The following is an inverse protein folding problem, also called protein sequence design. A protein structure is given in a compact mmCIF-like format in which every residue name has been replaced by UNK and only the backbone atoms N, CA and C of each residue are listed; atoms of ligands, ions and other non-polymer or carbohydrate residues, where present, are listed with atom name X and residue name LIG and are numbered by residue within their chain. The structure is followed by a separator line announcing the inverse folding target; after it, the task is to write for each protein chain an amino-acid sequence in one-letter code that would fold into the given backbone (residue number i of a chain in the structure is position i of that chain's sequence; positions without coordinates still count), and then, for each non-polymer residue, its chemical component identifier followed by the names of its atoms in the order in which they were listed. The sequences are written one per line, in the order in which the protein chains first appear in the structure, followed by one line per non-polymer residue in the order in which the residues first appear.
data_IF_273631363921
#
_entry.id   IF_273631363921
#
_cell.length_a   1.000
_cell.length_b   1.000
_cell.length_c   1.000
_cell.angle_alpha   90.00
_cell.angle_beta   90.00
_cell.angle_gamma   90.00
#
_symmetry.space_group_name_H-M   'P 1'
#
loop_
_entity.id
_entity.type
_entity.pdbx_description
1 polymer ?
#
# COMPACT_ATOMS: atom_id res chain seq x y z
N UNK A 1 -27.22 2.15 -29.76
CA UNK A 1 -26.77 3.05 -29.05
C UNK A 1 -25.16 2.35 -28.28
N UNK A 2 -24.20 2.62 -27.93
CA UNK A 2 -23.35 1.91 -27.44
C UNK A 2 -23.50 2.65 -25.99
N UNK A 3 -23.89 1.92 -24.59
CA UNK A 3 -23.55 2.61 -23.47
C UNK A 3 -21.87 2.68 -23.59
N UNK A 4 -21.51 3.54 -23.28
CA UNK A 4 -19.95 3.67 -22.68
C UNK A 4 -19.31 2.79 -21.73
N UNK A 5 -18.69 1.79 -21.61
CA UNK A 5 -18.26 1.15 -20.01
C UNK A 5 -17.40 2.14 -19.35
N UNK A 6 -18.33 2.11 -18.33
CA UNK A 6 -17.55 3.27 -17.20
C UNK A 6 -16.30 2.84 -16.98
N UNK A 7 -14.89 2.98 -17.39
CA UNK A 7 -13.68 2.35 -16.96
C UNK A 7 -13.41 3.10 -14.95
N UNK A 8 -13.31 2.21 -14.73
CA UNK A 8 -13.47 2.29 -12.88
C UNK A 8 -11.62 2.68 -13.04
N UNK A 9 -11.60 3.64 -12.61
CA UNK A 9 -10.09 4.33 -12.67
C UNK A 9 -9.57 3.72 -11.02
N UNK A 10 -8.32 3.84 -10.81
CA UNK A 10 -7.72 3.40 -9.31
C UNK A 10 -8.17 4.29 -9.06
N UNK A 11 -8.14 4.31 -7.67
CA UNK A 11 -8.30 4.69 -6.39
C UNK A 11 -7.00 4.91 -5.19
N UNK A 12 -6.43 6.08 -5.33
CA UNK A 12 -5.18 5.82 -4.81
C UNK A 12 -5.88 6.03 -2.83
N UNK A 13 -5.49 4.56 -2.36
CA UNK A 13 -5.92 4.87 -0.68
C UNK A 13 -4.50 5.29 0.41
N UNK A 14 -4.89 5.88 1.59
CA UNK A 14 -4.36 6.35 2.22
C UNK A 14 -4.36 5.80 3.35
N UNK A 15 -3.40 5.09 4.69
CA UNK A 15 -3.97 4.87 5.69
C UNK A 15 -3.38 5.97 6.72
N UNK A 16 -4.05 6.08 7.67
CA UNK A 16 -3.49 6.68 9.04
C UNK A 16 -4.61 6.61 10.39
N UNK A 17 -3.72 6.57 11.21
CA UNK A 17 -3.91 6.20 12.67
C UNK A 17 -4.16 7.06 13.14
N UNK A 18 -4.85 7.25 14.22
CA UNK A 18 -5.47 8.00 15.29
C UNK A 18 -5.28 8.15 16.00
N UNK A 19 -5.12 8.75 18.01
CA UNK A 19 -4.81 8.47 19.36
C UNK A 19 -7.14 8.91 19.00
N UNK A 20 -7.80 8.16 20.17
CA UNK A 20 -8.77 8.13 20.68
C UNK A 20 -9.32 9.75 21.26
N UNK A 21 -8.41 10.41 21.56
CA UNK A 21 -8.35 12.09 22.17
C UNK A 21 -7.64 13.23 21.49
N UNK A 22 -7.55 12.58 19.46
CA UNK A 22 -6.95 13.95 19.26
C UNK A 22 -8.22 14.80 18.75
N UNK A 23 -8.09 16.32 18.88
CA UNK A 23 -8.97 17.01 18.87
C UNK A 23 -9.14 16.92 17.11
N UNK A 24 -10.39 18.31 17.11
CA UNK A 24 -10.88 18.03 15.23
C UNK A 24 -9.84 18.76 14.20
N UNK A 25 -9.41 19.94 15.12
CA UNK A 25 -8.60 20.71 14.22
C UNK A 25 -6.83 19.70 13.58
N UNK A 26 -6.57 18.96 14.75
CA UNK A 26 -5.21 18.00 14.58
C UNK A 26 -5.72 17.03 13.37
N UNK A 27 -6.89 16.04 13.39
CA UNK A 27 -7.75 15.51 12.35
C UNK A 27 -7.38 16.60 10.80
N UNK A 28 -8.36 17.85 10.72
CA UNK A 28 -8.13 18.01 9.68
C UNK A 28 -6.44 18.54 8.85
N UNK A 29 -5.62 19.03 10.05
CA UNK A 29 -4.05 19.12 9.65
C UNK A 29 -3.92 18.09 9.07
N UNK A 30 -3.67 16.62 9.56
CA UNK A 30 -3.20 15.85 8.80
C UNK A 30 -3.66 15.17 7.97
N UNK A 31 -5.53 15.63 7.54
CA UNK A 31 -5.52 15.28 6.43
C UNK A 31 -5.81 16.11 4.99
N UNK A 32 -4.74 17.70 5.35
CA UNK A 32 -4.31 18.51 4.69
C UNK A 32 -2.95 17.68 4.04
N UNK A 33 -2.23 17.51 5.60
CA UNK A 33 -0.79 17.02 5.18
C UNK A 33 -0.81 15.97 3.69
N UNK A 34 -2.06 14.74 3.91
CA UNK A 34 -2.45 13.29 2.78
C UNK A 34 -2.62 14.00 1.84
N UNK A 35 -3.34 14.99 1.81
CA UNK A 35 -3.74 16.01 0.51
C UNK A 35 -2.86 16.47 -0.16
N UNK A 36 -1.99 17.26 0.33
CA UNK A 36 -0.74 17.75 -0.20
C UNK A 36 0.31 16.77 -0.56
N UNK A 37 0.35 15.51 -0.10
CA UNK A 37 0.85 14.40 -0.49
C UNK A 37 0.76 13.87 -1.96
N UNK A 38 -0.68 13.92 -1.60
CA UNK A 38 -1.45 13.44 -3.17
C UNK A 38 -1.05 13.72 -4.10
N UNK A 39 -1.51 15.29 -4.05
CA UNK A 39 -1.82 15.92 -4.89
C UNK A 39 -0.38 17.55 -5.31
N UNK A 40 0.17 17.58 -6.35
CA UNK A 40 1.29 18.41 -6.48
C UNK A 40 0.62 19.57 -8.20
N UNK A 41 0.43 20.57 -7.86
CA UNK A 41 0.20 21.60 -6.83
C UNK A 41 -0.13 21.05 -5.06
N UNK A 42 0.31 21.34 -3.94
CA UNK A 42 -0.51 21.85 -2.78
C UNK A 42 -1.84 22.64 -2.73
N UNK A 43 -2.51 22.68 -2.56
CA UNK A 43 -3.91 23.29 -2.13
C UNK A 43 -4.27 23.21 -1.07
N UNK A 44 -3.74 24.00 -0.19
CA UNK A 44 -3.66 24.38 1.23
C UNK A 44 -4.91 24.80 2.14
N UNK A 45 -6.07 25.00 0.99
CA UNK A 45 -7.50 25.62 2.17
C UNK A 45 -8.14 24.17 2.41
N UNK A 46 -8.98 23.91 3.79
CA UNK A 46 -9.66 22.51 4.13
C UNK A 46 -11.45 22.95 3.32
N UNK A 47 -11.64 24.17 3.21
CA UNK A 47 -13.14 24.92 2.69
C UNK A 47 -12.93 24.54 0.83
N UNK A 48 -11.98 24.12 0.63
CA UNK A 48 -11.87 23.95 -1.05
C UNK A 48 -12.03 22.18 -1.46
N UNK A 49 -12.43 21.36 0.09
CA UNK A 49 -12.86 20.07 -0.28
C UNK A 49 -13.88 20.07 0.60
N UNK A 50 -14.76 18.87 -0.30
CA UNK A 50 -15.63 17.81 0.40
C UNK A 50 -15.29 16.65 1.20
N UNK A 51 -15.11 16.96 2.29
CA UNK A 51 -14.67 15.63 3.40
C UNK A 51 -15.77 15.03 3.98
N UNK A 52 -15.91 13.54 3.83
CA UNK A 52 -17.24 13.16 4.07
C UNK A 52 -16.70 11.62 4.67
N UNK A 53 -17.05 11.24 5.40
CA UNK A 53 -17.09 9.77 6.03
C UNK A 53 -17.66 8.78 6.05
N UNK A 54 -17.33 7.50 6.00
CA UNK A 54 -18.17 6.36 6.21
C UNK A 54 -17.61 5.60 7.32
N UNK A 55 -19.06 4.75 7.93
CA UNK A 55 -17.88 3.83 9.41
C UNK A 55 -18.94 2.35 9.01
N UNK A 56 -17.96 1.53 8.79
CA UNK A 56 -18.26 0.28 7.94
C UNK A 56 -19.47 -0.67 9.30
N UNK A 57 -20.42 -0.94 8.68
CA UNK A 57 -21.78 -1.09 9.31
C UNK A 57 -22.69 -0.78 10.24
N UNK A 58 -21.87 1.13 10.62
CA UNK A 58 -22.44 1.57 11.49
C UNK A 58 -23.56 3.08 10.75
N UNK A 59 -22.09 3.58 9.94
CA UNK A 59 -22.66 4.83 8.90
C UNK A 59 -22.48 4.36 7.57
N UNK A 60 -23.47 3.89 6.66
CA UNK A 60 -23.38 3.37 5.35
C UNK A 60 -23.19 4.38 4.44
N UNK A 61 -24.34 5.45 4.72
CA UNK A 61 -24.10 6.58 3.61
C UNK A 61 -23.02 7.75 4.49
N UNK A 62 -22.26 8.24 3.21
CA UNK A 62 -21.46 9.20 3.35
C UNK A 62 -22.06 10.30 4.20
N UNK A 63 -21.19 10.69 5.66
CA UNK A 63 -21.16 12.08 6.04
C UNK A 63 -20.30 12.84 6.31
N UNK A 64 -20.99 14.41 5.75
CA UNK A 64 -19.78 15.45 5.55
C UNK A 64 -19.58 15.75 6.91
N UNK A 65 -17.79 16.36 6.86
CA UNK A 65 -17.13 16.47 7.78
C UNK A 65 -16.71 18.02 7.76
N UNK A 66 -17.59 18.62 8.56
CA UNK A 66 -17.55 20.02 8.46
C UNK A 66 -17.46 20.58 9.75
N UNK A 67 -17.83 20.02 10.88
CA UNK A 67 -18.38 20.24 11.98
C UNK A 67 -17.53 19.84 13.03
N UNK A 68 -17.20 20.20 14.69
CA UNK A 68 -16.81 19.26 15.46
C UNK A 68 -17.64 18.48 16.08
N UNK A 69 -18.87 18.63 15.78
CA UNK A 69 -20.26 17.81 16.28
C UNK A 69 -19.99 16.48 15.49
N UNK A 70 -19.75 16.73 14.16
CA UNK A 70 -20.11 15.70 13.01
C UNK A 70 -18.57 14.88 13.53
N UNK A 71 -17.31 15.18 14.26
CA UNK A 71 -16.59 14.52 14.20
C UNK A 71 -16.81 13.53 15.25
N UNK A 72 -17.28 14.48 16.17
CA UNK A 72 -18.01 13.53 17.82
C UNK A 72 -18.88 12.43 17.06
N UNK A 73 -19.63 12.75 16.45
CA UNK A 73 -19.85 11.47 15.67
C UNK A 73 -19.42 9.87 15.27
N UNK A 74 -18.24 10.54 14.49
CA UNK A 74 -17.34 9.93 13.41
C UNK A 74 -16.54 9.01 14.75
N UNK A 75 -16.18 9.63 15.72
CA UNK A 75 -15.34 9.03 16.49
C UNK A 75 -15.92 8.14 17.90
N UNK A 76 -17.64 8.46 17.92
CA UNK A 76 -18.25 7.34 18.68
C UNK A 76 -18.77 6.42 17.99
N UNK A 77 -19.51 6.50 16.67
CA UNK A 77 -19.23 5.48 15.91
C UNK A 77 -18.16 4.05 15.41
N UNK A 78 -16.82 4.91 15.85
CA UNK A 78 -15.72 3.81 15.10
C UNK A 78 -15.53 3.40 16.25
N UNK A 79 -15.54 3.84 17.55
CA UNK A 79 -15.40 3.25 18.41
C UNK A 79 -16.45 1.66 19.17
N UNK A 80 -17.65 1.73 18.43
CA UNK A 80 -18.54 0.87 18.90
C UNK A 80 -17.99 -0.43 17.39
N UNK A 81 -17.21 -0.32 16.82
CA UNK A 81 -16.66 -1.30 16.53
C UNK A 81 -15.55 -2.42 17.70
N UNK A 82 -16.33 -3.34 18.12
CA UNK A 82 -15.45 -4.40 18.66
C UNK A 82 -13.73 -4.81 18.23
N UNK A 83 -13.61 -4.85 17.01
CA UNK A 83 -12.72 -5.79 16.36
C UNK A 83 -11.67 -5.43 15.45
N UNK A 84 -12.05 -3.97 15.34
CA UNK A 84 -10.85 -2.69 14.58
C UNK A 84 -12.03 -1.28 14.80
N UNK A 85 -12.05 -0.55 15.24
CA UNK A 85 -12.04 0.54 14.77
C UNK A 85 -11.56 1.08 14.02
N UNK A 86 -12.22 1.24 12.72
CA UNK A 86 -11.78 1.87 11.28
C UNK A 86 -12.91 2.52 10.50
N UNK A 87 -12.64 4.12 10.06
CA UNK A 87 -13.56 4.94 9.43
C UNK A 87 -12.88 4.84 8.15
N UNK A 88 -13.38 5.03 6.88
CA UNK A 88 -13.35 5.76 6.02
C UNK A 88 -13.25 7.18 5.61
N UNK A 89 -12.71 7.53 4.94
CA UNK A 89 -12.78 8.95 4.84
C UNK A 89 -12.31 9.48 3.61
N UNK A 90 -13.72 9.88 2.75
CA UNK A 90 -13.54 10.36 1.36
C UNK A 90 -13.43 11.43 1.18
N UNK A 91 -12.54 12.02 0.10
CA UNK A 91 -12.01 13.70 0.13
C UNK A 91 -12.54 13.63 -1.56
N UNK A 92 -13.09 15.13 -1.95
CA UNK A 92 -13.67 15.32 -2.96
C UNK A 92 -13.29 17.14 -3.54
N UNK A 93 -12.41 16.96 -4.20
CA UNK A 93 -12.35 18.87 -4.23
C UNK A 93 -13.15 18.90 -4.80
N UNK A 94 -13.48 20.35 -4.44
CA UNK A 94 -14.94 21.47 -5.07
C UNK A 94 -14.10 22.10 -6.31
N UNK A 95 -14.75 21.85 -7.23
CA UNK A 95 -14.20 22.61 -9.00
C UNK A 95 -14.43 23.86 -8.21
N UNK A 96 -13.26 24.71 -8.44
CA UNK A 96 -13.81 26.02 -8.29
C UNK A 96 -14.29 26.81 -9.35
N UNK A 97 -15.85 27.16 -9.47
CA UNK A 97 -16.75 27.60 -10.34
C UNK A 97 -16.08 29.07 -10.38
N UNK A 98 -14.92 29.10 -10.98
CA UNK A 98 -14.57 30.42 -11.40
C UNK A 98 -14.44 30.57 -13.40
N UNK A 99 -15.81 30.68 -13.52
CA UNK A 99 -15.96 31.42 -15.09
C UNK A 99 -16.07 30.19 -16.42
N UNK A 100 -17.39 30.08 -16.73
CA UNK A 100 -18.00 30.78 -17.68
C UNK A 100 -19.25 30.24 -18.00
N UNK A 101 -20.23 30.95 -18.89
CA UNK A 101 -21.34 30.54 -19.13
C UNK A 101 -23.06 30.28 -18.08
N UNK A 102 -23.88 31.25 -17.95
CA UNK A 102 -24.92 31.24 -18.14
C UNK A 102 -25.51 30.58 -19.34
N UNK A 103 -26.65 29.62 -19.19
CA UNK A 103 -27.54 29.94 -19.70
C UNK A 103 -28.73 28.43 -18.99
N UNK A 104 -30.06 29.17 -18.59
CA UNK A 104 -30.90 28.85 -18.46
C UNK A 104 -32.07 27.46 -17.24
N UNK A 105 -32.47 27.91 -16.20
CA UNK A 105 -33.56 27.45 -16.00
C UNK A 105 -34.06 26.30 -17.05
N UNK A 106 -34.59 24.77 -16.78
CA UNK A 106 -36.07 24.65 -16.20
C UNK A 106 -36.16 23.61 -15.19
N UNK A 107 -37.29 24.43 -14.20
CA UNK A 107 -38.04 23.60 -13.31
C UNK A 107 -38.62 22.83 -13.73
N UNK A 108 -38.82 21.23 -13.58
CA UNK A 108 -40.16 20.37 -13.81
C UNK A 108 -39.99 19.57 -12.67
N UNK A 109 -40.63 19.92 -11.81
CA UNK A 109 -41.85 19.50 -10.98
C UNK A 109 -42.51 18.25 -11.47
N UNK A 110 -42.03 16.41 -10.60
CA UNK A 110 -42.88 15.68 -11.54
C UNK A 110 -42.89 14.29 -10.32
N UNK A 111 -43.89 14.48 -9.09
CA UNK A 111 -44.85 13.94 -7.93
C UNK A 111 -45.46 12.35 -8.86
N UNK A 112 -44.70 11.62 -9.01
CA UNK A 112 -45.45 10.00 -8.93
C UNK A 112 -44.72 8.50 -8.59
N UNK A 113 -45.35 8.69 -7.43
CA UNK A 113 -45.40 7.39 -6.84
C UNK A 113 -46.37 6.54 -7.47
N UNK A 114 -46.14 5.26 -7.79
CA UNK A 114 -46.68 4.15 -8.50
C UNK A 114 -46.30 3.03 -8.03
N UNK A 115 -47.15 2.06 -7.05
CA UNK A 115 -46.68 0.93 -7.08
C UNK A 115 -46.18 -0.16 -8.09
N UNK A 116 -45.65 -0.79 -8.46
CA UNK A 116 -45.57 -2.00 -9.70
C UNK A 116 -44.70 -3.12 -8.67
N UNK A 117 -45.63 -4.22 -9.18
CA UNK A 117 -45.26 -5.24 -8.33
C UNK A 117 -43.81 -6.16 -9.02
N UNK A 118 -43.54 -6.80 -7.79
CA UNK A 118 -42.30 -7.95 -8.47
C UNK A 118 -42.97 -8.97 -9.19
N UNK A 119 -42.43 -8.98 -10.26
CA UNK A 119 -42.54 -9.92 -11.10
C UNK A 119 -40.72 -10.09 -11.74
N UNK A 120 -40.74 -11.83 -11.36
CA UNK A 120 -39.51 -12.43 -12.22
C UNK A 120 -38.56 -11.63 -12.55
N UNK A 121 -37.26 -12.00 -12.41
CA UNK A 121 -36.32 -11.74 -12.86
C UNK A 121 -35.85 -11.94 -14.06
N UNK A 122 -35.30 -11.78 -15.52
CA UNK A 122 -35.35 -12.48 -16.78
C UNK A 122 -34.22 -13.14 -16.37
N UNK A 123 -34.19 -14.36 -17.15
CA UNK A 123 -32.69 -15.26 -17.22
C UNK A 123 -31.80 -14.17 -17.61
N UNK A 124 -31.04 -14.21 -17.34
CA UNK A 124 -29.78 -13.09 -18.04
C UNK A 124 -29.22 -14.39 -19.17
N UNK A 125 -29.51 -13.65 -20.15
CA UNK A 125 -28.94 -13.94 -21.58
C UNK A 125 -27.24 -14.55 -21.55
N UNK A 126 -26.89 -15.44 -21.32
CA UNK A 126 -25.32 -15.83 -21.88
C UNK A 126 -24.69 -14.92 -22.65
N UNK A 127 -23.88 -14.07 -22.01
CA UNK A 127 -22.84 -12.71 -22.88
C UNK A 127 -22.39 -14.17 -24.14
N UNK A 128 -22.62 -13.69 -25.43
CA UNK A 128 -22.31 -13.70 -26.74
C UNK A 128 -20.31 -13.81 -26.78
N UNK A 129 -19.99 -14.89 -27.17
CA UNK A 129 -18.70 -15.81 -26.96
C UNK A 129 -17.51 -14.06 -27.17
N UNK A 130 -17.78 -13.50 -28.24
CA UNK A 130 -17.11 -12.09 -29.21
C UNK A 130 -17.80 -10.80 -28.01
N UNK A 131 -17.82 -10.85 -27.26
CA UNK A 131 -18.33 -9.76 -26.28
C UNK A 131 -16.80 -9.83 -25.32
N UNK A 132 -16.09 -10.84 -25.05
CA UNK A 132 -15.42 -11.68 -23.87
C UNK A 132 -13.48 -10.77 -24.05
N UNK A 133 -13.15 -10.19 -24.24
CA UNK A 133 -11.62 -9.75 -24.05
C UNK A 133 -11.12 -10.49 -24.23
N UNK A 134 -10.15 -10.73 -25.38
CA UNK A 134 -8.85 -11.53 -25.79
C UNK A 134 -7.88 -12.14 -24.28
N UNK A 135 -7.84 -11.22 -23.68
CA UNK A 135 -7.14 -11.60 -22.28
C UNK A 135 -8.28 -12.77 -21.23
N UNK A 136 -9.26 -12.84 -21.00
CA UNK A 136 -10.30 -13.15 -20.86
C UNK A 136 -10.51 -15.33 -21.43
N UNK A 137 -10.03 -15.22 -22.65
CA UNK A 137 -10.50 -16.04 -23.58
C UNK A 137 -8.87 -16.80 -22.65
N UNK A 138 -7.92 -16.36 -22.99
CA UNK A 138 -6.87 -17.38 -22.19
C UNK A 138 -6.96 -17.58 -20.77
N UNK A 139 -7.54 -16.87 -20.00
CA UNK A 139 -7.74 -17.05 -18.67
C UNK A 139 -8.70 -17.92 -18.26
N UNK A 140 -10.25 -18.38 -19.22
CA UNK A 140 -11.05 -19.26 -19.06
C UNK A 140 -10.72 -20.09 -19.53
N UNK A 141 -9.53 -20.43 -20.44
CA UNK A 141 -8.83 -22.04 -20.92
C UNK A 141 -7.96 -22.33 -20.35
N UNK A 142 -7.48 -21.54 -19.35
CA UNK A 142 -6.51 -22.64 -17.88
C UNK A 142 -7.51 -22.49 -16.82
N UNK A 143 -8.58 -21.45 -16.45
CA UNK A 143 -9.05 -22.26 -15.90
C UNK A 143 -9.93 -23.68 -16.00
N UNK A 144 -10.57 -23.58 -17.12
CA UNK A 144 -10.93 -25.26 -17.72
C UNK A 144 -9.73 -25.91 -17.26
N UNK A 145 -8.35 -25.97 -18.01
CA UNK A 145 -7.66 -26.92 -17.39
C UNK A 145 -7.66 -27.42 -16.21
N UNK A 146 -7.61 -26.64 -14.97
CA UNK A 146 -6.81 -26.70 -13.65
C UNK A 146 -8.28 -27.08 -13.36
N UNK A 147 -9.90 -26.96 -13.62
CA UNK A 147 -10.78 -27.57 -13.58
C UNK A 147 -11.06 -29.12 -13.89
N UNK A 148 -10.27 -29.43 -15.18
CA UNK A 148 -10.58 -30.86 -15.24
C UNK A 148 -9.70 -31.24 -14.36
N UNK A 149 -8.46 -31.15 -14.51
CA UNK A 149 -7.26 -31.67 -13.35
C UNK A 149 -7.58 -31.99 -12.09
N UNK A 150 -8.46 -30.95 -11.39
CA UNK A 150 -8.54 -31.53 -9.92
C UNK A 150 -9.83 -31.35 -9.84
N UNK A 151 -10.32 -32.26 -10.32
CA UNK A 151 -12.00 -32.69 -10.32
C UNK A 151 -11.45 -33.92 -8.43
N UNK A 152 -12.33 -33.84 -7.89
CA UNK A 152 -11.82 -34.76 -6.42
C UNK A 152 -12.27 -35.98 -7.09
N UNK A 153 -11.80 -37.12 -6.75
CA UNK A 153 -11.53 -38.07 -7.60
C UNK A 153 -12.30 -38.94 -6.57
N UNK A 154 -12.72 -38.81 -5.45
CA UNK A 154 -13.95 -39.43 -5.13
C UNK A 154 -15.65 -38.34 -4.50
N UNK A 155 -16.33 -38.70 -4.37
CA UNK A 155 -16.96 -37.44 -3.87
C UNK A 155 -16.89 -37.36 -2.48
N UNK A 156 -15.67 -37.49 -1.80
CA UNK A 156 -15.42 -36.71 -0.84
C UNK A 156 -16.01 -36.56 0.34
N UNK A 157 -16.80 -37.31 0.98
CA UNK A 157 -17.82 -37.07 2.30
C UNK A 157 -17.34 -36.25 3.25
N UNK A 158 -15.62 -35.26 3.49
CA UNK A 158 -15.09 -34.29 4.04
C UNK A 158 -15.27 -33.03 3.39
N UNK A 159 -15.31 -33.26 1.75
CA UNK A 159 -14.41 -31.82 1.87
C UNK A 159 -15.57 -30.79 1.03
N UNK A 160 -17.45 -31.77 0.76
CA UNK A 160 -18.28 -30.98 0.34
C UNK A 160 -17.53 -29.72 -1.19
N UNK A 161 -16.90 -30.41 -1.78
CA UNK A 161 -16.35 -28.92 -2.93
C UNK A 161 -16.65 -30.33 -4.43
N UNK A 162 -16.81 -30.04 -5.39
CA UNK A 162 -16.48 -30.41 -6.50
C UNK A 162 -15.11 -30.43 -7.01
N UNK A 163 -14.41 -29.52 -6.52
CA UNK A 163 -12.59 -29.54 -6.96
C UNK A 163 -12.05 -29.52 -5.90
N UNK A 164 -10.66 -30.32 -5.53
CA UNK A 164 -9.96 -30.09 -4.63
C UNK A 164 -8.47 -30.17 -4.95
N UNK A 165 -7.53 -29.36 -4.55
CA UNK A 165 -6.12 -30.13 -4.00
C UNK A 165 -5.83 -30.83 -3.26
N UNK A 166 -5.85 -32.03 -4.42
CA UNK A 166 -4.93 -33.09 -3.58
C UNK A 166 -3.20 -33.54 -3.70
N UNK A 167 -2.52 -33.15 -2.65
CA UNK A 167 -1.33 -33.15 -2.54
C UNK A 167 -0.90 -34.92 -2.41
N UNK A 168 0.23 -35.46 -3.73
CA UNK A 168 0.41 -36.82 -3.40
C UNK A 168 0.92 -37.44 -2.09
N UNK A 169 1.82 -36.73 -1.63
CA UNK A 169 2.02 -37.01 -0.37
C UNK A 169 1.39 -36.55 0.75
N UNK A 170 0.14 -36.14 1.06
CA UNK A 170 -0.97 -36.16 2.02
C UNK A 170 -2.24 -35.85 1.44
N UNK A 171 -3.23 -36.88 1.90
CA UNK A 171 -4.26 -37.79 1.41
C UNK A 171 -5.45 -36.13 2.00
N UNK A 172 -4.84 -35.16 2.34
CA UNK A 172 -5.82 -34.03 2.78
C UNK A 172 -6.48 -33.31 1.26
N UNK A 173 -7.60 -32.91 1.27
CA UNK A 173 -8.48 -32.31 0.07
C UNK A 173 -8.62 -30.67 0.70
N UNK A 174 -7.61 -29.69 -0.11
CA UNK A 174 -7.68 -28.52 -0.14
C UNK A 174 -9.04 -28.05 -1.22
N UNK A 175 -10.10 -27.69 -0.55
CA UNK A 175 -11.38 -27.28 -1.41
C UNK A 175 -10.76 -26.11 -2.22
N UNK A 176 -11.31 -26.22 -3.42
CA UNK A 176 -10.78 -25.32 -4.64
C UNK A 176 -11.78 -24.53 -4.99
N UNK A 177 -12.32 -23.33 -4.79
CA UNK A 177 -13.25 -22.11 -5.11
C UNK A 177 -13.17 -21.24 -6.63
N UNK A 178 -13.52 -20.63 -6.83
CA UNK A 178 -13.29 -19.94 -8.23
C UNK A 178 -12.38 -18.70 -8.03
N UNK A 179 -12.33 -18.26 -7.03
CA UNK A 179 -12.01 -17.54 -6.56
C UNK A 179 -9.89 -18.11 -6.43
N UNK A 180 -9.54 -19.03 -6.38
CA UNK A 180 -8.45 -19.81 -6.22
C UNK A 180 -7.76 -20.28 -7.90
N UNK A 181 -8.95 -20.52 -8.66
CA UNK A 181 -9.06 -21.15 -10.31
C UNK A 181 -8.47 -19.70 -10.74
N UNK A 182 -8.89 -18.56 -10.42
CA UNK A 182 -9.13 -17.04 -11.18
C UNK A 182 -7.49 -17.10 -10.85
N UNK A 183 -7.25 -16.62 -9.32
CA UNK A 183 -5.74 -16.54 -9.21
C UNK A 183 -4.44 -17.72 -9.43
N UNK A 184 -4.78 -18.84 -9.85
CA UNK A 184 -3.68 -19.80 -10.13
C UNK A 184 -3.79 -19.59 -11.92
N UNK A 185 -4.67 -19.48 -12.75
CA UNK A 185 -4.75 -19.19 -14.05
C UNK A 185 -4.21 -17.53 -14.58
N UNK A 186 -4.69 -17.11 -13.70
CA UNK A 186 -3.76 -15.57 -13.78
C UNK A 186 -2.21 -15.68 -13.85
N UNK A 187 -2.02 -16.56 -12.79
CA UNK A 187 -0.51 -16.74 -12.60
C UNK A 187 0.27 -18.04 -13.62
N UNK A 188 -0.51 -18.78 -14.07
CA UNK A 188 0.33 -19.40 -15.49
C UNK A 188 0.01 -18.89 -16.80
N UNK A 189 -0.55 -17.71 -16.71
CA UNK A 189 -0.30 -16.59 -17.87
C UNK A 189 0.90 -16.10 -17.83
N UNK A 190 1.63 -15.89 -16.21
CA UNK A 190 2.44 -15.34 -16.08
C UNK A 190 3.90 -15.84 -16.61
N UNK A 191 3.53 -17.20 -16.36
CA UNK A 191 4.59 -18.36 -16.89
C UNK A 191 4.87 -19.23 -15.69
N UNK A 192 5.71 -20.10 -16.35
CA UNK A 192 5.97 -21.63 -15.42
C UNK A 192 6.74 -21.26 -14.46
N UNK A 193 7.58 -20.15 -14.29
CA UNK A 193 8.09 -19.94 -12.40
C UNK A 193 6.91 -19.83 -11.87
N UNK A 194 5.64 -19.32 -11.88
CA UNK A 194 4.75 -18.35 -10.55
C UNK A 194 3.80 -19.78 -10.53
N UNK A 195 3.26 -20.14 -11.57
CA UNK A 195 2.39 -21.65 -11.32
C UNK A 195 2.68 -22.34 -12.35
N UNK A 196 2.27 -23.60 -11.91
CA UNK A 196 1.76 -24.73 -13.37
C UNK A 196 0.94 -25.17 -12.66
N UNK A 197 0.15 -26.62 -13.79
CA UNK A 197 -0.93 -27.08 -13.65
C UNK A 197 -0.82 -28.04 -12.12
N UNK A 198 0.12 -28.64 -11.92
CA UNK A 198 0.36 -29.29 -11.05
C UNK A 198 0.81 -28.36 -9.23
N UNK A 199 1.42 -27.53 -9.78
CA UNK A 199 1.77 -26.25 -8.69
C UNK A 199 1.04 -24.77 -8.49
N UNK A 200 0.25 -24.75 -7.27
CA UNK A 200 -0.58 -23.31 -7.41
C UNK A 200 0.55 -22.06 -6.94
N UNK A 201 0.13 -21.09 -7.10
CA UNK A 201 1.03 -19.56 -6.54
C UNK A 201 1.40 -19.67 -5.63
N UNK A 202 2.19 -19.05 -5.18
CA UNK A 202 2.78 -18.80 -3.34
C UNK A 202 2.07 -17.29 -3.50
N UNK A 203 0.79 -17.55 -2.89
CA UNK A 203 0.04 -16.17 -2.70
C UNK A 203 -1.02 -16.85 -1.67
N UNK A 204 -1.35 -15.39 -0.56
CA UNK A 204 -2.08 -15.80 1.04
C UNK A 204 -3.28 -16.87 0.86
N UNK A 205 -3.65 -16.65 -0.57
CA UNK A 205 -4.79 -17.79 -1.44
C UNK A 205 -4.45 -18.91 -1.20
N UNK A 206 -3.51 -19.46 -1.00
CA UNK A 206 -2.79 -20.92 -0.97
C UNK A 206 -2.40 -20.73 0.41
N UNK A 207 -2.14 -19.99 1.50
CA UNK A 207 -1.49 -20.25 2.61
C UNK A 207 -1.68 -21.99 3.36
N UNK A 208 -2.62 -21.89 3.10
CA UNK A 208 -3.42 -23.41 4.15
C UNK A 208 -2.93 -24.33 3.02
N UNK A 209 -2.45 -24.35 2.21
CA UNK A 209 -1.57 -25.47 1.17
C UNK A 209 -0.39 -25.25 1.56
N UNK A 210 0.28 -24.05 1.81
CA UNK A 210 1.72 -23.89 1.56
C UNK A 210 2.44 -23.49 2.80
N UNK A 211 2.02 -23.22 3.63
CA UNK A 211 2.15 -23.61 5.33
C UNK A 211 2.37 -24.84 5.50
N UNK A 212 1.39 -26.23 5.24
CA UNK A 212 2.18 -27.60 5.66
C UNK A 212 2.77 -27.61 4.71
N UNK A 213 3.19 -27.43 3.80
CA UNK A 213 4.60 -27.55 2.71
C UNK A 213 6.18 -26.98 3.41
N UNK A 214 5.57 -25.59 3.50
CA UNK A 214 6.35 -25.01 4.31
C UNK A 214 7.36 -25.23 5.83
N UNK A 215 6.14 -25.46 6.52
CA UNK A 215 6.35 -26.19 7.90
C UNK A 215 7.09 -27.22 7.89
N UNK A 216 6.65 -28.26 7.09
CA UNK A 216 7.86 -29.33 6.62
C UNK A 216 9.15 -28.85 6.27
N UNK A 217 9.05 -27.84 5.52
CA UNK A 217 10.71 -27.47 4.70
C UNK A 217 12.01 -26.86 5.37
N UNK A 218 10.86 -25.97 6.25
CA UNK A 218 12.33 -24.96 7.18
C UNK A 218 11.61 -24.82 8.43
N UNK A 219 12.03 -25.20 9.55
CA UNK A 219 11.55 -24.77 11.14
C UNK A 219 12.22 -22.89 11.47
N UNK A 220 12.99 -22.78 10.66
CA UNK A 220 13.26 -21.43 10.75
C UNK A 220 12.68 -20.33 10.25
N UNK A 221 11.33 -20.65 9.14
CA UNK A 221 10.47 -20.04 8.88
C UNK A 221 8.69 -20.03 8.82
N UNK A 222 8.88 -21.21 9.88
CA UNK A 222 7.91 -21.42 11.11
C UNK A 222 7.74 -19.86 11.86
N UNK A 223 9.13 -20.41 12.42
CA UNK A 223 9.49 -19.18 13.61
C UNK A 223 9.01 -17.91 13.46
N UNK A 224 9.35 -17.49 12.30
CA UNK A 224 9.46 -15.95 11.26
C UNK A 224 7.49 -15.62 11.24
N UNK A 225 7.18 -16.78 10.83
CA UNK A 225 5.63 -16.67 10.55
C UNK A 225 4.76 -16.32 12.18
N UNK A 226 5.35 -16.90 13.17
CA UNK A 226 5.30 -17.81 14.71
C UNK A 226 5.39 -15.52 15.32
N UNK A 227 5.91 -15.23 14.94
CA UNK A 227 6.77 -13.78 15.96
C UNK A 227 6.04 -12.84 14.92
N UNK A 228 5.52 -12.68 13.53
CA UNK A 228 4.49 -11.94 12.86
C UNK A 228 3.25 -11.71 13.38
N UNK A 229 2.75 -13.47 14.07
CA UNK A 229 1.08 -13.23 14.23
C UNK A 229 1.14 -12.52 15.54
N UNK A 230 2.61 -12.76 16.51
CA UNK A 230 2.17 -12.04 17.78
C UNK A 230 2.68 -10.69 18.07
N UNK A 231 2.95 -9.92 16.22
CA UNK A 231 3.82 -8.61 16.65
C UNK A 231 1.52 -7.57 16.24
N UNK A 232 0.90 -8.51 15.59
CA UNK A 232 -0.36 -8.00 15.03
C UNK A 232 -1.56 -7.96 15.91
N UNK A 233 -0.73 -8.12 17.72
CA UNK A 233 -1.83 -8.53 18.80
C UNK A 233 -2.07 -6.98 19.41
N UNK A 234 -1.78 -5.99 18.90
CA UNK A 234 -1.71 -4.49 19.59
C UNK A 234 -2.59 -3.45 18.64
N UNK A 235 -4.00 -3.37 18.51
CA UNK A 235 -4.63 -3.07 17.78
C UNK A 235 -5.10 -1.09 18.61
N UNK A 236 -4.03 0.14 17.56
CA UNK A 236 -4.31 1.00 17.23
C UNK A 236 -5.20 1.21 16.04
N UNK A 237 -6.89 2.52 16.33
CA UNK A 237 -7.53 2.22 15.36
C UNK A 237 -7.07 3.26 14.23
N UNK A 238 -7.58 2.42 13.07
CA UNK A 238 -7.13 2.33 11.62
C UNK A 238 -7.93 2.91 10.89
N UNK A 239 -7.23 4.43 10.13
CA UNK A 239 -8.84 4.92 9.07
C UNK A 239 -8.07 4.74 7.65
N UNK A 240 -9.04 4.57 6.98
CA UNK A 240 -8.52 4.04 5.47
C UNK A 240 -9.18 5.57 4.60
N UNK A 241 -8.10 6.27 3.84
CA UNK A 241 -8.79 7.11 2.89
C UNK A 241 -8.79 6.89 1.61
N UNK A 242 -10.00 7.41 0.94
CA UNK A 242 -10.32 6.65 -0.37
C UNK A 242 -10.52 8.45 -1.41
N UNK A 243 -9.91 8.30 -2.31
CA UNK A 243 -9.91 9.59 -2.81
C UNK A 243 -10.24 9.04 -4.45
N UNK A 244 -11.48 10.27 -5.11
CA UNK A 244 -12.04 10.17 -6.00
C UNK A 244 -11.19 10.20 -7.21
N UNK A 245 -11.23 9.56 -8.35
CA UNK A 245 -10.48 9.66 -9.34
C UNK A 245 -10.61 11.27 -10.59
N UNK A 246 -11.93 11.85 -10.31
CA UNK A 246 -12.13 13.27 -10.88
C UNK A 246 -11.06 13.70 -10.89
N UNK A 247 -10.15 14.44 -9.64
CA UNK A 247 -8.91 14.69 -9.67
C UNK A 247 -8.10 14.85 -10.31
N UNK A 248 -7.61 13.67 -11.38
CA UNK A 248 -6.27 13.20 -11.77
C UNK A 248 -7.01 13.73 -13.58
N UNK A 249 -7.80 14.28 -13.80
CA UNK A 249 -8.23 14.44 -15.63
C UNK A 249 -7.95 16.30 -15.71
N UNK A 250 -7.19 16.79 -14.49
CA UNK A 250 -7.25 18.45 -14.81
C UNK A 250 -5.95 18.66 -15.01
N UNK A 251 -4.63 17.47 -15.05
CA UNK A 251 -3.50 17.27 -14.84
C UNK A 251 -2.74 16.82 -16.27
N UNK A 252 -3.61 16.07 -17.31
CA UNK A 252 -3.22 16.04 -18.47
C UNK A 252 -3.08 16.93 -19.80
N UNK A 253 -1.43 16.97 -20.00
CA UNK A 253 -1.97 18.27 -20.91
C UNK A 253 -2.26 17.56 -22.29
N UNK A 254 -2.58 18.60 -22.93
CA UNK A 254 -3.07 18.14 -24.40
C UNK A 254 -2.02 17.62 -25.12
N UNK A 255 -1.63 16.66 -26.21
CA UNK A 255 -1.01 15.94 -26.32
C UNK A 255 -0.23 16.53 -27.89
N UNK A 256 0.77 16.94 -27.52
CA UNK A 256 1.98 17.97 -28.73
C UNK A 256 2.28 17.22 -29.87
N UNK A 257 2.53 17.39 -30.87
CA UNK A 257 2.70 16.51 -32.37
C UNK A 257 4.14 16.54 -32.24
N UNK A 258 4.76 15.20 -32.94
CA UNK A 258 6.30 14.80 -32.07
C UNK A 258 7.16 15.56 -33.46
N UNK A 259 8.65 16.28 -32.27
CA UNK A 259 9.50 16.11 -33.21
C UNK A 259 10.41 14.83 -33.48
N UNK A 260 11.10 15.00 -34.83
CA UNK A 260 11.99 13.78 -34.92
C UNK A 260 13.28 13.06 -34.26
N UNK A 261 13.66 12.37 -34.48
CA UNK A 261 14.55 11.70 -33.49
C UNK A 261 16.24 11.82 -33.51
N UNK A 262 16.64 11.62 -32.21
CA UNK A 262 18.12 11.24 -31.94
C UNK A 262 18.62 11.69 -30.61
N UNK A 263 19.22 10.78 -30.19
CA UNK A 263 19.64 9.67 -29.37
C UNK A 263 19.15 9.84 -27.68
N UNK A 264 19.15 8.03 -27.63
CA UNK A 264 18.40 7.49 -26.31
C UNK A 264 20.00 7.86 -25.23
N UNK A 265 20.15 7.34 -24.07
CA UNK A 265 20.39 6.36 -23.42
C UNK A 265 19.12 6.33 -22.24
N UNK A 266 19.46 5.13 -22.25
CA UNK A 266 18.56 3.61 -21.20
C UNK A 266 17.96 4.44 -19.87
N UNK A 267 16.89 3.69 -19.32
CA UNK A 267 15.76 3.83 -18.24
C UNK A 267 17.08 3.46 -16.75
N UNK A 268 16.71 4.49 -15.89
CA UNK A 268 17.11 4.41 -14.64
C UNK A 268 15.90 3.68 -13.72
N UNK A 269 16.26 2.84 -12.63
CA UNK A 269 14.92 2.10 -12.22
C UNK A 269 14.06 2.47 -11.15
N UNK A 270 12.64 2.63 -10.97
CA UNK A 270 11.99 2.67 -9.97
C UNK A 270 12.88 2.21 -8.33
N UNK A 271 12.51 3.76 -7.85
CA UNK A 271 12.79 3.69 -6.18
C UNK A 271 11.64 3.01 -5.19
N UNK A 272 11.62 2.42 -4.38
CA UNK A 272 10.48 2.04 -3.43
C UNK A 272 10.55 3.10 -2.28
N UNK A 273 9.57 3.44 -1.41
CA UNK A 273 9.21 4.28 -0.06
C UNK A 273 10.36 3.59 0.89
N UNK A 274 10.78 4.90 1.45
CA UNK A 274 11.36 4.34 3.22
C UNK A 274 10.83 4.08 3.91
N UNK A 275 11.08 3.03 4.78
CA UNK A 275 10.35 3.08 6.26
C UNK A 275 10.57 3.99 7.09
N UNK A 276 9.78 3.88 8.27
CA UNK A 276 9.88 4.89 9.55
C UNK A 276 11.25 5.51 10.04
N UNK A 277 11.52 6.59 9.88
CA UNK A 277 12.85 7.17 10.03
C UNK A 277 13.24 6.75 12.03
N UNK A 278 13.73 5.41 11.93
CA UNK A 278 14.61 5.49 13.00
C UNK A 278 15.74 6.32 12.89
N UNK A 279 15.71 6.94 14.13
CA UNK A 279 16.93 8.12 14.72
C UNK A 279 18.25 7.41 14.19
N UNK A 280 18.81 7.06 12.90
CA UNK A 280 19.84 6.95 12.71
C UNK A 280 20.93 7.32 13.43
N UNK A 281 21.97 6.91 14.51
CA UNK A 281 22.45 7.07 15.23
C UNK A 281 23.89 6.78 14.53
N UNK A 282 24.80 7.64 14.56
CA UNK A 282 26.14 7.12 13.48
C UNK A 282 26.52 5.75 13.62
N UNK A 283 26.51 5.56 15.34
CA UNK A 283 26.47 4.03 15.33
C UNK A 283 25.31 3.40 15.97
N UNK A 284 25.27 2.27 14.65
CA UNK A 284 23.85 1.77 14.91
C UNK A 284 23.55 0.58 16.48
N UNK A 285 22.51 0.24 17.03
CA UNK A 285 22.23 0.30 18.26
C UNK A 285 22.08 -1.55 17.57
N UNK A 286 23.58 -2.60 17.76
CA UNK A 286 23.70 -2.70 18.99
C UNK A 286 25.57 -2.87 19.30
N UNK A 287 25.86 -2.09 19.01
CA UNK A 287 27.58 -1.93 18.63
C UNK A 287 27.98 -1.36 19.78
N UNK A 288 28.73 -1.56 19.99
CA UNK A 288 29.62 -1.32 21.34
C UNK A 288 30.59 -0.21 20.83
N UNK A 289 30.80 1.14 21.60
CA UNK A 289 32.00 2.10 21.12
C UNK A 289 33.50 1.67 21.25
N UNK A 290 33.81 1.56 20.17
CA UNK A 290 35.21 1.20 20.35
C UNK A 290 36.40 1.60 20.97
N UNK A 291 37.79 1.47 20.88
CA UNK A 291 39.08 2.13 21.96
C UNK A 291 38.87 3.80 21.77
N UNK A 292 39.21 4.64 23.04
CA UNK A 292 38.89 5.74 23.09
C UNK A 292 40.50 6.07 22.16
N UNK A 293 40.52 6.91 21.24
CA UNK A 293 41.29 7.48 20.49
C UNK A 293 41.01 8.93 20.08
N UNK A 294 42.09 9.52 19.71
CA UNK A 294 42.22 11.31 18.62
C UNK A 294 41.40 10.91 17.39
N UNK A 295 40.66 11.90 17.31
CA UNK A 295 39.79 12.71 15.57
C UNK A 295 40.88 11.83 14.57
N UNK A 296 42.11 12.67 15.10
CA UNK A 296 43.54 12.46 14.24
C UNK A 296 44.14 11.24 13.99
N UNK A 297 43.99 10.53 15.02
CA UNK A 297 44.28 8.99 14.91
C UNK A 297 43.42 8.09 14.56
N UNK A 298 42.04 8.45 14.45
CA UNK A 298 41.03 7.66 14.14
C UNK A 298 41.06 7.85 12.55
N UNK A 299 41.16 8.84 11.86
CA UNK A 299 40.91 9.32 10.52
C UNK A 299 42.25 8.60 9.72
N UNK A 300 43.48 8.77 10.79
CA UNK A 300 44.74 8.21 10.22
C UNK A 300 45.16 6.79 9.65
N UNK A 301 44.08 5.87 10.84
CA UNK A 301 43.99 4.53 11.24
C UNK A 301 42.90 3.46 10.01
N UNK A 302 41.96 4.65 9.96
CA UNK A 302 41.05 3.94 8.79
C UNK A 302 40.83 5.06 7.66
N UNK A 303 42.36 5.71 7.10
CA UNK A 303 42.82 6.31 6.00
C UNK A 303 41.61 7.56 5.71
N UNK A 304 40.84 7.60 6.13
CA UNK A 304 39.97 8.72 5.96
C UNK A 304 40.55 9.89 5.28
N UNK A 305 39.71 11.11 4.58
CA UNK A 305 40.45 12.04 3.75
C UNK A 305 40.04 13.07 4.48
N UNK A 306 41.32 13.88 4.62
CA UNK A 306 41.64 15.44 5.29
C UNK A 306 40.08 15.98 5.90
N UNK A 307 39.35 16.35 4.50
CA UNK A 307 38.34 17.23 4.68
C UNK A 307 37.39 17.02 6.23
N UNK A 308 37.49 15.38 6.65
CA UNK A 308 35.86 14.50 7.62
C UNK A 308 36.90 15.34 8.30
N UNK A 309 38.73 15.07 8.80
CA UNK A 309 38.95 15.35 10.08
C UNK A 309 38.70 16.89 10.03
N UNK A 310 38.94 17.54 9.64
CA UNK A 310 39.16 19.14 9.21
C UNK A 310 37.58 20.32 9.74
N UNK A 311 36.54 18.95 8.96
CA UNK A 311 35.27 19.16 9.37
C UNK A 311 34.93 18.85 10.79
N UNK A 312 35.19 18.08 11.39
CA UNK A 312 34.88 17.47 12.89
C UNK A 312 36.10 18.89 13.92
N UNK A 313 37.49 19.12 13.43
CA UNK A 313 37.75 20.40 14.00
C UNK A 313 37.02 21.47 14.27
N UNK A 314 36.09 21.86 13.11
CA UNK A 314 36.35 23.11 12.87
C UNK A 314 34.42 23.02 14.26
N UNK A 315 33.52 21.88 14.53
CA UNK A 315 32.76 21.48 14.98
C UNK A 315 33.15 20.93 16.58
N UNK A 316 34.50 21.40 16.54
CA UNK A 316 35.12 20.87 18.38
C UNK A 316 34.86 19.63 18.50
N UNK A 317 34.63 18.54 17.88
CA UNK A 317 34.86 16.64 18.22
C UNK A 317 35.88 16.77 18.56
N UNK A 318 36.47 16.31 19.59
CA UNK A 318 38.14 15.72 20.07
C UNK A 318 38.20 14.25 20.15
N UNK A 319 37.54 13.65 20.96
CA UNK A 319 37.79 12.04 20.96
C UNK A 319 36.42 11.27 20.09
N UNK A 320 36.94 9.95 19.68
CA UNK A 320 36.20 9.34 19.08
C UNK A 320 35.01 8.99 20.09
N UNK A 321 34.93 9.16 21.27
CA UNK A 321 33.92 8.33 22.22
C UNK A 321 32.67 10.00 21.71
N UNK A 322 32.85 10.96 20.95
CA UNK A 322 31.58 11.64 20.88
C UNK A 322 31.06 11.11 19.92
N UNK A 323 31.36 10.13 18.60
CA UNK A 323 30.50 9.64 17.70
C UNK A 323 29.29 8.62 18.18
N UNK A 324 28.93 8.22 19.60
CA UNK A 324 27.88 7.32 19.93
C UNK A 324 26.65 8.40 20.20
N UNK A 325 27.02 10.13 20.43
CA UNK A 325 26.25 11.00 20.51
C UNK A 325 25.24 11.65 19.12
N UNK A 326 26.54 11.66 17.77
CA UNK A 326 26.28 12.43 16.53
C UNK A 326 24.89 11.69 16.11
N UNK A 327 24.43 12.04 15.36
CA UNK A 327 22.89 11.65 14.49
C UNK A 327 23.16 12.37 13.18
N UNK A 328 22.76 10.99 12.03
CA UNK A 328 22.99 11.44 10.80
C UNK A 328 22.30 12.36 10.15
N UNK A 329 21.56 13.36 10.72
CA UNK A 329 21.39 14.68 10.79
C UNK A 329 21.93 15.81 10.90
N UNK A 330 22.58 15.40 11.74
CA UNK A 330 24.01 16.64 12.17
C UNK A 330 24.79 16.35 11.65
N UNK A 331 25.06 15.36 10.95
CA UNK A 331 26.30 15.27 10.18
C UNK A 331 25.73 15.80 8.58
N UNK A 332 24.35 15.68 8.19
CA UNK A 332 24.06 16.56 7.41
C UNK A 332 23.91 17.93 7.62
N UNK A 333 23.31 18.40 8.90
CA UNK A 333 23.96 19.88 9.02
C UNK A 333 25.29 20.29 8.97
N UNK A 334 26.03 19.71 9.07
CA UNK A 334 27.74 19.60 9.11
C UNK A 334 28.00 19.82 7.43
N UNK A 335 27.61 19.93 6.17
CA UNK A 335 27.62 19.50 5.45
C UNK A 335 28.52 18.79 4.83
N UNK A 336 28.41 17.27 5.21
CA UNK A 336 29.56 16.48 4.71
C UNK A 336 28.01 15.28 3.40
N UNK A 337 29.36 15.54 2.21
CA UNK A 337 28.82 14.65 1.77
C UNK A 337 28.35 13.06 1.45
N UNK A 338 27.28 12.94 0.98
CA UNK A 338 26.88 11.47 0.93
C UNK A 338 27.95 10.46 0.77
N UNK A 339 28.82 10.85 0.27
CA UNK A 339 29.94 9.60 -0.08
C UNK A 339 31.01 9.52 1.20
N UNK A 340 31.13 10.76 1.68
CA UNK A 340 32.16 10.88 3.00
C UNK A 340 31.30 10.46 4.14
N UNK A 341 29.79 10.64 4.11
CA UNK A 341 29.09 9.57 5.62
C UNK A 341 28.99 8.42 5.22
N UNK A 342 29.25 8.28 4.08
CA UNK A 342 29.14 6.74 3.75
C UNK A 342 30.70 6.02 4.25
N UNK A 343 31.78 6.41 3.62
CA UNK A 343 33.25 5.91 4.36
C UNK A 343 33.00 6.56 5.87
N UNK A 344 32.82 7.10 6.12
CA UNK A 344 32.27 7.13 7.67
C UNK A 344 31.91 6.51 8.37
N UNK A 345 30.50 5.80 8.14
CA UNK A 345 29.83 4.94 8.50
C UNK A 345 30.63 3.73 8.35
N UNK A 346 31.51 3.31 7.51
CA UNK A 346 32.51 1.72 7.11
C UNK A 346 33.23 1.99 8.12
N UNK A 347 34.52 3.22 8.24
CA UNK A 347 35.29 3.55 9.57
C UNK A 347 34.91 3.08 10.69
N UNK A 348 34.10 3.34 11.14
CA UNK A 348 33.06 3.12 12.38
C UNK A 348 32.86 1.96 12.87
N UNK A 349 32.25 1.67 11.62
CA UNK A 349 32.00 -0.29 11.57
C UNK A 349 33.11 -0.80 12.30
N UNK A 350 34.46 -0.19 11.58
CA UNK A 350 35.38 -1.41 11.61
C UNK A 350 36.22 -1.18 12.58
N UNK A 351 35.96 0.20 13.56
CA UNK A 351 36.60 0.87 14.66
C UNK A 351 35.32 -0.43 16.34
N UNK A 352 34.22 -0.17 15.89
CA UNK A 352 33.32 -0.23 16.55
C UNK A 352 33.48 -1.87 16.90
N UNK A 353 34.10 -2.61 15.76
CA UNK A 353 34.44 -4.12 15.60
C UNK A 353 35.62 -5.21 16.17
N UNK A 354 36.72 -3.86 16.93
CA UNK A 354 37.71 -4.24 17.90
C UNK A 354 37.29 -4.75 19.10
N UNK A 355 37.28 -6.41 19.01
CA UNK A 355 36.98 -6.93 20.51
C UNK A 355 38.25 -6.51 21.87
#
# INVERSE_FOLDING_TARGET
MKKSKSARKPTKTAILTLPNSEPFDTLKAQILIRIAAALHPAQENYDDYKIAFTVPRQVTDPITLDSEETYAHLVVHALKINTAPCAKIIVEAKEDRAGNKENDAIEIDDESRDKAKCKGRPKTKIPNAQQILPGNVALNEEIGILRARWQCPTPCGPCGSEHCFVQPDMPEHFPLSNTHFESWGSAMLKGKNYADEDKPPNGDLFDGVNDKFLAARSPILQQRLDLKAEKNASAAPQINFNFPPEMLQIFCPAPVPPPAPAPAPAPAPVQPTPPAFQMAMLIPHPLVPGPKMSIEEFCKEYELDNDIRDHFRQHKFKPTSSFQYIELVELKGMDFLAGKVAELKVAIAGWAWQP
#
